data_IF_188484049129
#
_entry.id   IF_188484049129
#
_cell.length_a   1.000
_cell.length_b   1.000
_cell.length_c   1.000
_cell.angle_alpha   90.00
_cell.angle_beta   90.00
_cell.angle_gamma   90.00
#
_symmetry.space_group_name_H-M   'P 1'
#
loop_
_entity.id
_entity.type
_entity.pdbx_description
1 polymer ?
#
# COMPACT_ATOMS: atom_id res chain seq x y z
N UNK A 1 10.27 -25.86 20.09
CA UNK A 1 11.10 -25.56 18.67
C UNK A 1 9.82 -24.64 17.59
N UNK A 2 10.96 -23.99 16.65
CA UNK A 2 10.49 -23.17 15.77
C UNK A 2 10.18 -23.94 14.75
N UNK A 3 8.95 -23.98 13.98
CA UNK A 3 8.31 -24.48 12.45
C UNK A 3 9.48 -23.99 11.64
N UNK A 4 9.91 -24.37 11.06
CA UNK A 4 10.73 -23.69 9.05
C UNK A 4 9.39 -24.27 8.02
N UNK A 5 9.39 -23.70 7.20
CA UNK A 5 8.88 -23.88 5.93
C UNK A 5 9.26 -24.69 5.49
N UNK A 6 10.20 -25.87 5.25
CA UNK A 6 10.64 -26.87 4.43
C UNK A 6 9.96 -27.19 3.36
N UNK A 7 8.36 -27.18 2.87
CA UNK A 7 7.86 -27.07 1.91
C UNK A 7 8.18 -26.01 0.70
N UNK A 8 8.84 -25.08 1.35
CA UNK A 8 8.93 -24.07 0.35
C UNK A 8 10.41 -23.94 -0.33
N UNK A 9 10.80 -24.11 -1.88
CA UNK A 9 12.33 -23.36 -1.79
C UNK A 9 12.73 -21.99 -1.79
N UNK A 10 11.60 -21.18 -1.00
CA UNK A 10 12.31 -19.63 -1.01
C UNK A 10 11.99 -18.38 -1.95
N UNK A 11 11.22 -19.20 -3.40
CA UNK A 11 10.97 -18.47 -3.94
C UNK A 11 9.22 -18.19 -3.66
N UNK A 12 9.10 -16.69 -3.59
CA UNK A 12 7.85 -16.22 -3.68
C UNK A 12 7.44 -15.13 -4.63
N UNK A 13 6.03 -15.71 -5.58
CA UNK A 13 5.29 -14.42 -5.95
C UNK A 13 4.03 -13.58 -5.14
N UNK A 14 3.89 -12.51 -5.28
CA UNK A 14 2.50 -11.85 -4.94
C UNK A 14 1.84 -11.47 -6.52
N UNK A 15 0.14 -11.80 -5.98
CA UNK A 15 -0.71 -11.01 -7.17
C UNK A 15 -1.75 -10.70 -5.95
N UNK A 16 -2.45 -9.63 -6.74
CA UNK A 16 -3.54 -9.27 -6.04
C UNK A 16 -4.22 -7.98 -6.81
N UNK A 17 -5.48 -7.54 -6.65
CA UNK A 17 -6.17 -6.35 -7.24
C UNK A 17 -6.34 -5.72 -6.15
N UNK A 18 -6.31 -3.89 -6.03
CA UNK A 18 -6.30 -2.91 -5.12
C UNK A 18 -5.76 -3.20 -3.85
N UNK A 19 -6.40 -3.24 -3.18
CA UNK A 19 -5.38 -3.41 -1.50
C UNK A 19 -4.52 -4.87 -1.62
N UNK A 20 -4.42 -6.38 -1.90
CA UNK A 20 -3.70 -6.87 -1.94
C UNK A 20 -2.38 -6.54 -3.03
N UNK A 21 -2.63 -5.83 -3.94
CA UNK A 21 -1.80 -5.34 -4.98
C UNK A 21 -0.37 -3.91 -4.56
N UNK A 22 -1.33 -3.50 -3.99
CA UNK A 22 -0.84 -2.39 -3.03
C UNK A 22 0.13 -2.97 -1.75
N UNK A 23 -0.35 -4.19 -1.21
CA UNK A 23 0.76 -5.04 -0.07
C UNK A 23 1.97 -5.27 -0.91
N UNK A 24 1.63 -6.00 -2.21
CA UNK A 24 2.50 -6.25 -3.33
C UNK A 24 3.49 -5.49 -3.47
N UNK A 25 3.41 -3.94 -3.70
CA UNK A 25 4.20 -3.15 -4.01
C UNK A 25 4.93 -2.14 -3.08
N UNK A 26 4.22 -2.89 -1.74
CA UNK A 26 4.77 -1.97 -0.41
C UNK A 26 5.67 -3.26 -0.13
N UNK A 27 5.33 -4.28 -0.35
CA UNK A 27 6.60 -5.38 0.31
C UNK A 27 7.90 -5.61 -1.02
N UNK A 28 7.57 -5.28 -2.37
CA UNK A 28 8.85 -4.97 -3.40
C UNK A 28 9.24 -3.87 -2.85
N UNK A 29 9.06 -3.12 -2.60
CA UNK A 29 9.85 -1.65 -2.27
C UNK A 29 10.92 -2.00 -0.99
N UNK A 30 10.42 -2.94 -0.34
CA UNK A 30 11.48 -3.40 0.76
C UNK A 30 12.60 -3.88 0.28
N UNK A 31 12.78 -4.71 -1.11
CA UNK A 31 14.01 -5.60 -1.21
C UNK A 31 14.43 -6.50 -0.86
N UNK A 32 12.98 -7.38 0.05
CA UNK A 32 12.76 -8.38 0.71
C UNK A 32 13.70 -9.47 -0.02
N UNK A 33 14.29 -10.42 0.28
CA UNK A 33 15.33 -11.48 -0.68
C UNK A 33 14.04 -12.54 -0.58
N UNK A 34 14.31 -13.24 -1.32
CA UNK A 34 13.14 -14.60 -1.66
C UNK A 34 11.82 -13.90 -2.78
N UNK A 35 11.32 -12.65 -2.53
CA UNK A 35 10.39 -12.13 -3.35
C UNK A 35 10.95 -11.86 -4.90
N UNK A 36 10.32 -12.80 -6.02
CA UNK A 36 10.92 -12.57 -7.34
C UNK A 36 9.73 -12.45 -8.34
N UNK A 37 8.96 -12.09 -7.90
CA UNK A 37 7.77 -11.50 -9.07
C UNK A 37 7.01 -11.29 -8.25
N UNK A 38 6.21 -10.09 -8.71
CA UNK A 38 4.65 -9.64 -8.25
C UNK A 38 4.01 -9.01 -9.79
N UNK A 39 2.78 -9.27 -9.07
CA UNK A 39 1.46 -9.07 -10.81
C UNK A 39 0.75 -7.97 -9.68
N UNK A 40 1.04 -7.01 -9.60
CA UNK A 40 0.29 -5.71 -8.90
C UNK A 40 -0.75 -5.25 -10.26
N UNK A 41 -2.23 -5.44 -10.04
CA UNK A 41 -3.54 -5.08 -10.63
C UNK A 41 -4.39 -3.92 -10.09
N UNK A 42 -4.08 -3.02 -10.63
CA UNK A 42 -5.05 -1.83 -9.95
C UNK A 42 -4.30 -1.16 -8.71
N UNK A 43 -2.97 -1.87 -8.36
CA UNK A 43 -2.52 -1.31 -6.70
C UNK A 43 -2.07 0.13 -6.86
N UNK A 44 -2.24 0.53 -5.34
CA UNK A 44 -1.82 1.64 -4.70
C UNK A 44 -0.21 1.90 -4.57
N UNK A 45 0.32 2.82 -4.94
CA UNK A 45 2.27 3.12 -4.61
C UNK A 45 2.42 4.57 -3.83
N UNK A 46 1.57 5.53 -3.61
CA UNK A 46 1.80 6.32 -2.61
C UNK A 46 0.52 6.56 -2.17
N UNK A 47 -0.26 6.23 -0.78
CA UNK A 47 -1.14 6.45 -0.25
C UNK A 47 -1.73 7.72 -0.02
N UNK A 48 -0.61 8.85 -0.10
CA UNK A 48 -1.51 10.42 -0.27
C UNK A 48 -1.94 10.73 -1.53
N UNK A 49 -1.55 9.99 -2.68
CA UNK A 49 -1.92 10.11 -4.01
C UNK A 49 -3.22 9.16 -4.20
N UNK A 50 -3.56 8.69 -3.14
CA UNK A 50 -4.94 7.89 -2.96
C UNK A 50 -5.90 8.96 -2.43
N UNK A 51 -5.84 9.56 -2.11
CA UNK A 51 -6.50 10.30 -0.97
C UNK A 51 -6.57 11.77 -1.65
N UNK A 52 -5.64 12.05 -2.10
CA UNK A 52 -5.48 13.82 -2.34
C UNK A 52 -4.60 13.45 -3.51
N UNK A 53 -4.68 14.89 -4.35
CA UNK A 53 -4.53 15.51 -5.70
C UNK A 53 -3.89 17.21 -5.30
N UNK A 54 -2.59 17.26 -5.37
CA UNK A 54 -1.84 18.57 -5.09
C UNK A 54 -2.32 19.36 -3.99
N UNK A 55 -2.42 18.96 -3.08
CA UNK A 55 -3.20 19.55 -1.63
C UNK A 55 -5.00 19.18 -1.30
N UNK A 56 -5.42 18.91 -2.73
CA UNK A 56 -7.10 18.92 -2.93
C UNK A 56 -7.29 17.27 -2.33
N UNK A 57 -8.33 17.15 -1.48
CA UNK A 57 -8.33 15.81 -0.61
C UNK A 57 -9.98 15.53 -2.17
N UNK A 58 -9.40 14.06 -2.13
CA UNK A 58 -10.65 13.01 -3.53
C UNK A 58 -12.13 12.49 -3.16
N UNK A 59 -11.54 12.30 -1.50
CA UNK A 59 -12.64 11.78 -0.94
C UNK A 59 -13.15 12.91 0.71
N UNK A 60 -14.35 12.27 0.80
CA UNK A 60 -14.80 12.90 2.29
C UNK A 60 -14.39 11.83 3.66
N UNK A 61 -12.74 10.70 3.39
CA UNK A 61 -12.43 9.50 3.94
C UNK A 61 -11.14 9.40 4.29
N UNK A 62 -10.50 8.62 4.79
CA UNK A 62 -9.45 8.43 4.74
C UNK A 62 -8.33 7.06 5.32
N UNK A 63 -7.42 6.87 5.89
CA UNK A 63 -6.87 5.60 6.24
C UNK A 63 -7.58 5.07 7.52
N UNK A 64 -8.24 5.76 8.46
CA UNK A 64 -9.12 5.46 9.39
C UNK A 64 -10.15 4.64 9.22
N UNK A 65 -10.69 5.21 8.17
CA UNK A 65 -11.98 4.81 7.50
C UNK A 65 -11.72 3.61 6.95
N UNK A 66 -11.14 3.30 6.01
CA UNK A 66 -10.41 1.93 5.31
C UNK A 66 -9.40 0.47 6.12
N UNK A 67 -9.04 1.45 7.62
CA UNK A 67 -8.49 0.45 8.59
C UNK A 67 -9.70 0.08 9.13
N UNK A 68 -10.98 0.77 9.92
CA UNK A 68 -11.88 0.25 10.24
C UNK A 68 -12.95 -0.59 9.72
N UNK A 69 -12.71 -0.62 8.48
CA UNK A 69 -13.50 -1.87 7.33
C UNK A 69 -12.34 -2.98 7.30
N UNK A 70 -10.99 -3.20 7.58
CA UNK A 70 -10.88 -4.00 6.54
C UNK A 70 -10.05 -4.56 8.43
N UNK A 71 -10.09 -4.04 9.50
CA UNK A 71 -9.56 -4.64 10.95
C UNK A 71 -10.89 -5.79 11.58
N UNK A 72 -11.01 -6.40 12.39
CA UNK A 72 -11.59 -7.48 12.96
C UNK A 72 -12.06 -6.53 14.12
N UNK A 73 -13.39 -6.95 14.92
CA UNK A 73 -13.96 -6.18 15.42
C UNK A 73 -13.16 -6.36 16.84
N UNK A 74 -12.67 -7.00 17.12
CA UNK A 74 -11.26 -7.86 18.28
C UNK A 74 -10.02 -6.68 17.86
N UNK A 75 -9.29 -6.55 16.99
CA UNK A 75 -8.07 -5.39 16.52
C UNK A 75 -8.64 -4.09 16.64
N UNK A 76 -10.02 -3.57 16.58
CA UNK A 76 -10.32 -2.33 16.35
C UNK A 76 -10.08 -1.97 18.03
N UNK A 77 -10.94 -3.35 18.87
CA UNK A 77 -11.05 -2.75 20.24
C UNK A 77 -9.47 -2.59 20.76
N UNK A 78 -8.67 -3.55 20.29
CA UNK A 78 -7.20 -3.80 21.45
C UNK A 78 -6.51 -2.57 20.22
N UNK A 79 -6.76 -1.62 19.58
CA UNK A 79 -5.78 -0.97 18.38
C UNK A 79 -6.47 0.13 18.38
N UNK A 80 -7.20 1.00 19.67
CA UNK A 80 -7.69 2.57 19.16
C UNK A 80 -6.52 3.86 19.61
N UNK A 81 -5.51 3.16 19.64
CA UNK A 81 -3.89 4.36 19.89
C UNK A 81 -3.08 4.23 18.58
N UNK A 82 -3.01 3.09 17.68
CA UNK A 82 -3.40 3.04 16.10
C UNK A 82 -4.33 3.73 15.65
N UNK A 83 -5.29 3.45 15.58
CA UNK A 83 -6.70 4.17 14.63
C UNK A 83 -6.66 5.88 15.05
N UNK A 84 -5.82 5.97 16.46
CA UNK A 84 -5.93 7.57 16.68
C UNK A 84 -4.81 8.12 15.59
N UNK A 85 -3.70 7.55 15.45
CA UNK A 85 -2.85 7.85 14.90
C UNK A 85 -2.45 8.08 13.09
N UNK A 86 -3.86 7.19 12.82
CA UNK A 86 -4.81 7.35 11.37
C UNK A 86 -4.93 8.68 11.42
N UNK A 87 -5.66 8.74 12.38
CA UNK A 87 -6.45 10.16 12.12
C UNK A 87 -5.43 11.62 12.50
N UNK A 88 -4.49 11.56 13.44
CA UNK A 88 -3.77 12.94 13.54
C UNK A 88 -2.76 13.03 12.55
N UNK A 89 -2.79 11.73 11.65
CA UNK A 89 -1.38 11.77 10.66
C UNK A 89 -1.92 11.99 9.08
N UNK A 90 -2.83 11.93 9.06
CA UNK A 90 -3.89 12.05 8.03
C UNK A 90 -4.56 13.00 8.00
N UNK A 91 -4.49 14.65 8.22
CA UNK A 91 -5.39 15.50 8.44
C UNK A 91 -6.33 15.75 7.18
N UNK A 92 -7.27 16.28 7.13
CA UNK A 92 -8.21 16.58 5.69
C UNK A 92 -7.73 17.84 4.89
N UNK A 93 -6.62 18.09 5.80
CA UNK A 93 -5.58 19.58 5.47
C UNK A 93 -5.64 19.52 3.65
N UNK A 94 -4.99 18.32 3.58
CA UNK A 94 -4.19 18.25 2.28
C UNK A 94 -2.55 18.39 2.26
N UNK A 95 -2.10 18.79 3.52
CA UNK A 95 -0.65 18.55 4.04
C UNK A 95 -0.07 17.35 3.57
N UNK A 96 1.11 17.46 2.80
CA UNK A 96 2.18 16.04 2.86
C UNK A 96 2.73 15.94 4.45
N UNK A 97 2.08 15.18 5.33
CA UNK A 97 3.03 14.66 6.62
C UNK A 97 3.90 14.12 6.52
N UNK A 98 4.48 13.39 7.72
CA UNK A 98 5.37 12.59 7.84
C UNK A 98 5.02 11.21 7.37
N UNK A 99 3.23 11.20 8.18
CA UNK A 99 2.60 9.73 7.91
C UNK A 99 2.75 9.28 6.11
N UNK A 100 2.42 10.56 5.28
CA UNK A 100 2.01 10.46 3.86
C UNK A 100 3.30 9.53 3.51
N UNK A 101 4.66 10.51 4.14
CA UNK A 101 6.33 10.02 3.67
C UNK A 101 6.23 8.56 3.86
N UNK A 102 5.85 8.02 5.22
CA UNK A 102 6.06 6.38 5.46
C UNK A 102 5.35 5.73 4.56
N UNK A 103 4.46 5.89 3.73
CA UNK A 103 3.56 4.79 2.72
C UNK A 103 3.49 5.44 1.74
N UNK A 104 4.57 6.10 1.09
CA UNK A 104 4.99 6.04 -0.10
C UNK A 104 6.13 5.44 -0.47
N UNK A 105 5.21 4.15 -1.31
CA UNK A 105 6.44 3.25 -1.47
C UNK A 105 7.30 3.89 -2.75
N UNK A 106 7.00 4.79 -3.50
CA UNK A 106 7.47 5.39 -4.90
C UNK A 106 9.31 5.91 -4.46
N UNK A 107 9.06 6.54 -3.22
CA UNK A 107 10.82 6.80 -2.84
C UNK A 107 11.37 5.78 -2.35
N UNK A 108 10.80 4.52 -2.62
CA UNK A 108 11.76 3.09 -2.78
C UNK A 108 12.08 2.47 -3.76
N UNK A 109 11.46 2.89 -4.51
CA UNK A 109 11.45 2.11 -5.95
C UNK A 109 12.59 1.22 -6.59
N UNK A 110 13.72 1.72 -6.03
CA UNK A 110 15.31 1.39 -6.78
C UNK A 110 15.69 0.47 -5.91
N UNK A 111 14.71 0.10 -4.41
CA UNK A 111 15.21 -0.80 -3.80
C UNK A 111 14.25 -2.27 -4.27
N UNK A 112 13.53 -2.31 -5.36
CA UNK A 112 12.88 -3.16 -6.05
C UNK A 112 13.88 -4.27 -6.47
N UNK A 113 13.48 -5.38 -6.38
CA UNK A 113 14.65 -6.55 -7.25
C UNK A 113 13.51 -7.88 -7.81
N UNK A 114 12.22 -7.79 -7.42
CA UNK A 114 11.84 -8.52 -8.14
C UNK A 114 11.28 -8.11 -9.22
N UNK A 115 10.67 -9.18 -10.08
CA UNK A 115 10.06 -8.95 -11.80
C UNK A 115 8.37 -7.99 -11.47
N UNK A 116 8.10 -6.78 -12.13
CA UNK A 116 7.07 -6.66 -11.86
C UNK A 116 5.98 -7.01 -13.10
N UNK A 117 4.91 -7.33 -13.06
CA UNK A 117 3.91 -7.36 -14.36
C UNK A 117 3.02 -6.66 -13.98
N UNK A 118 3.04 -5.35 -13.99
CA UNK A 118 2.03 -4.51 -14.24
C UNK A 118 0.63 -4.43 -15.04
N UNK A 119 -0.95 -4.44 -14.25
CA UNK A 119 -2.05 -4.47 -14.54
C UNK A 119 -2.70 -3.60 -14.23
N UNK A 120 -3.13 -2.19 -15.45
CA UNK A 120 -4.27 -1.48 -14.68
C UNK A 120 -5.02 -1.27 -15.72
N UNK A 121 -6.23 -0.70 -15.45
CA UNK A 121 -7.53 0.07 -16.20
C UNK A 121 -7.21 1.40 -16.28
N UNK A 122 -7.33 1.97 -17.40
CA UNK A 122 -7.06 3.29 -18.17
C UNK A 122 -8.22 3.86 -17.85
N UNK A 123 -9.38 3.53 -17.76
CA UNK A 123 -10.29 4.18 -16.66
C UNK A 123 -10.73 3.82 -15.28
N UNK A 124 -9.30 3.43 -14.67
CA UNK A 124 -9.83 2.45 -13.18
C UNK A 124 -10.15 4.09 -12.21
N UNK A 125 -10.93 4.65 -12.09
CA UNK A 125 -11.01 6.57 -11.31
C UNK A 125 -10.93 5.81 -9.82
N UNK A 126 -10.79 4.96 -9.45
CA UNK A 126 -10.87 4.59 -7.92
C UNK A 126 -9.03 4.17 -7.56
N UNK A 127 -8.32 3.38 -8.20
CA UNK A 127 -6.89 3.49 -7.87
C UNK A 127 -6.60 4.54 -9.25
N UNK A 128 -6.06 5.19 -9.52
CA UNK A 128 -5.72 6.53 -10.33
C UNK A 128 -4.42 5.88 -10.97
N UNK A 129 -4.61 6.52 -11.63
CA UNK A 129 -3.31 5.98 -13.34
C UNK A 129 -1.87 6.62 -12.69
N UNK A 130 -1.83 7.63 -12.19
CA UNK A 130 -0.58 7.86 -11.38
C UNK A 130 -0.46 7.16 -10.44
N UNK A 131 -0.53 6.12 -9.86
CA UNK A 131 -0.19 5.02 -8.87
C UNK A 131 0.79 4.23 -9.99
N UNK A 132 0.43 3.49 -11.13
CA UNK A 132 1.36 2.94 -12.13
C UNK A 132 2.26 3.94 -12.42
N UNK A 133 1.89 5.16 -13.03
CA UNK A 133 3.22 6.19 -13.92
C UNK A 133 4.04 6.36 -13.35
N UNK A 134 4.01 6.54 -11.68
CA UNK A 134 5.44 7.45 -11.27
C UNK A 134 6.29 6.44 -10.51
N UNK A 135 5.69 5.13 -10.22
CA UNK A 135 6.74 4.00 -9.95
C UNK A 135 8.04 4.21 -10.80
N UNK A 136 7.84 4.46 -11.81
CA UNK A 136 9.34 3.95 -12.74
C UNK A 136 10.09 5.75 -12.97
#
# INVERSE_FOLDING_TARGET
DRAKATWTNGRTGMIGKSWDGTIANGVAATGVKGLKTIVPISAISSWYDYYFAKGAPLYDSGPDWLSGYVDSPEATAKCAAVQQKLVDGAPRTGDWTKFWSERDYVKDASKVRASVFLVHGMQDLNVRTKNFGQWW
#
